data_IF_897255729455
#
_entry.id   IF_897255729455
#
_cell.length_a   1.000
_cell.length_b   1.000
_cell.length_c   1.000
_cell.angle_alpha   90.00
_cell.angle_beta   90.00
_cell.angle_gamma   90.00
#
_symmetry.space_group_name_H-M   'P 1'
#
loop_
_entity.id
_entity.type
_entity.pdbx_description
1 polymer ?
#
# COMPACT_ATOMS: atom_id res chain seq x y z
N UNK A 1 -2.93 17.23 31.38
CA UNK A 1 -1.49 16.43 31.38
C UNK A 1 -0.49 17.33 30.68
N UNK A 2 0.38 17.66 31.57
CA UNK A 2 1.30 18.31 30.47
C UNK A 2 2.45 17.28 30.52
N UNK A 3 2.86 17.29 29.00
CA UNK A 3 3.77 16.21 28.20
C UNK A 3 4.57 16.19 28.69
N UNK A 4 5.68 15.41 29.11
CA UNK A 4 7.22 15.30 29.42
C UNK A 4 7.47 14.64 28.94
N UNK A 5 8.35 15.51 27.68
CA UNK A 5 9.43 15.13 26.44
C UNK A 5 10.83 15.21 27.07
N UNK A 6 11.74 14.44 26.97
CA UNK A 6 12.88 14.50 27.62
C UNK A 6 14.04 13.19 26.65
N UNK A 7 14.83 14.63 26.12
CA UNK A 7 16.45 13.99 25.41
C UNK A 7 17.56 13.54 26.59
N UNK A 8 17.87 11.98 26.88
CA UNK A 8 19.32 12.28 27.44
C UNK A 8 20.33 11.52 26.59
N UNK A 9 21.85 12.24 26.31
CA UNK A 9 22.85 11.03 26.21
C UNK A 9 23.41 10.79 27.52
N UNK A 10 23.87 9.36 26.88
CA UNK A 10 24.84 8.44 28.25
C UNK A 10 25.71 7.44 27.44
N UNK A 11 26.37 7.01 28.34
CA UNK A 11 27.64 5.92 28.08
C UNK A 11 27.27 4.74 27.77
N UNK A 12 27.10 3.86 26.52
CA UNK A 12 26.65 2.23 26.40
C UNK A 12 28.08 1.74 26.84
N UNK A 13 28.42 1.23 28.57
CA UNK A 13 29.68 0.99 29.23
C UNK A 13 30.02 -0.51 28.97
N UNK A 14 28.57 -1.03 28.84
CA UNK A 14 29.14 -2.79 28.36
C UNK A 14 28.78 -2.86 26.84
N UNK A 15 29.49 -2.11 26.41
CA UNK A 15 29.79 -2.50 24.88
C UNK A 15 31.09 -1.37 24.57
N UNK A 16 31.98 -1.44 25.13
CA UNK A 16 33.31 -0.64 24.36
C UNK A 16 33.61 -1.39 23.42
N UNK A 17 34.21 0.12 22.41
CA UNK A 17 34.96 -0.47 20.95
C UNK A 17 35.83 -0.70 21.14
N UNK A 18 36.73 -1.70 20.14
CA UNK A 18 38.17 -2.34 20.15
C UNK A 18 39.73 -1.39 20.58
N UNK A 19 38.96 0.41 20.06
CA UNK A 19 39.50 1.54 20.73
C UNK A 19 39.62 1.86 21.90
N UNK A 20 39.38 1.30 22.79
CA UNK A 20 38.53 1.52 24.31
C UNK A 20 37.81 2.51 24.55
N UNK A 21 37.12 3.58 23.78
CA UNK A 21 36.20 4.42 23.78
C UNK A 21 34.91 3.64 23.69
N UNK A 22 33.93 4.79 24.46
CA UNK A 22 32.57 3.64 24.75
C UNK A 22 31.46 4.73 23.79
N UNK A 23 30.58 3.87 22.97
CA UNK A 23 29.62 4.44 21.94
C UNK A 23 28.39 5.78 23.08
N UNK A 24 28.34 6.77 22.41
CA UNK A 24 27.46 8.04 23.02
C UNK A 24 25.96 7.15 23.18
N UNK A 25 24.60 7.04 23.39
CA UNK A 25 23.48 6.72 23.46
C UNK A 25 22.96 7.86 23.59
N UNK A 26 21.53 8.32 22.68
CA UNK A 26 20.47 9.11 23.31
C UNK A 26 19.39 8.57 23.38
N UNK A 27 18.56 8.68 24.63
CA UNK A 27 17.23 8.56 25.28
C UNK A 27 16.31 9.01 25.18
N UNK A 28 15.21 8.73 24.37
CA UNK A 28 14.07 9.66 24.44
C UNK A 28 12.65 9.05 25.37
N UNK A 29 12.47 9.98 26.46
CA UNK A 29 11.49 9.54 26.90
C UNK A 29 10.21 10.72 27.21
N UNK A 30 8.96 9.77 27.06
CA UNK A 30 7.64 10.98 26.48
C UNK A 30 6.85 9.91 27.31
N UNK A 31 5.79 10.34 28.09
CA UNK A 31 4.59 9.83 29.57
C UNK A 31 5.44 8.79 29.61
N UNK A 32 6.65 8.89 30.55
CA UNK A 32 7.10 7.60 31.10
C UNK A 32 7.32 6.58 30.36
N UNK A 33 7.08 6.56 28.84
CA UNK A 33 7.78 5.23 28.24
C UNK A 33 9.02 6.16 27.36
N UNK A 34 10.07 4.79 27.26
CA UNK A 34 11.55 5.26 26.70
C UNK A 34 12.01 4.48 25.23
N UNK A 35 12.59 5.29 24.52
CA UNK A 35 13.16 4.63 23.36
C UNK A 35 14.58 4.77 23.61
N UNK A 36 15.75 4.45 22.86
CA UNK A 36 17.04 4.32 22.96
C UNK A 36 17.06 4.20 21.36
N UNK A 37 18.48 5.26 21.47
CA UNK A 37 18.95 6.01 19.76
C UNK A 37 20.87 5.83 19.78
N UNK A 38 21.37 4.96 19.00
CA UNK A 38 22.42 5.11 18.80
C UNK A 38 22.96 6.67 18.37
N UNK A 39 23.84 7.41 18.46
CA UNK A 39 24.25 8.67 17.97
C UNK A 39 25.50 8.55 16.55
N UNK A 40 25.86 7.07 16.95
CA UNK A 40 27.01 7.07 16.21
C UNK A 40 28.13 7.83 16.37
N UNK A 41 28.28 8.22 17.55
CA UNK A 41 29.28 8.78 18.45
C UNK A 41 30.28 7.85 19.31
N UNK A 42 31.72 8.49 19.64
CA UNK A 42 31.90 7.60 20.67
C UNK A 42 32.96 8.22 21.68
N UNK A 43 33.41 8.01 22.33
CA UNK A 43 34.27 9.30 23.41
C UNK A 43 35.02 8.15 24.64
N UNK A 44 36.28 8.91 24.85
CA UNK A 44 36.93 8.60 25.99
C UNK A 44 35.78 8.77 27.69
N UNK A 45 35.47 7.38 28.15
CA UNK A 45 34.38 7.24 29.20
C UNK A 45 35.03 8.45 30.32
N UNK A 46 36.38 8.45 30.85
CA UNK A 46 36.87 9.28 31.42
C UNK A 46 36.70 10.76 31.48
N UNK A 47 36.92 11.05 29.64
CA UNK A 47 36.05 12.73 29.47
C UNK A 47 34.69 12.61 29.58
N UNK A 48 33.74 11.76 29.87
CA UNK A 48 32.32 11.84 29.73
C UNK A 48 31.75 12.54 31.06
N UNK A 49 31.35 13.91 31.13
CA UNK A 49 30.12 14.50 32.51
C UNK A 49 28.69 13.61 31.97
N UNK A 50 28.51 12.89 33.15
CA UNK A 50 27.32 12.28 33.05
C UNK A 50 25.97 13.36 33.42
N UNK A 51 26.35 14.17 34.20
CA UNK A 51 25.12 15.35 34.90
C UNK A 51 24.92 16.36 33.42
N UNK A 52 25.69 17.07 32.81
CA UNK A 52 25.31 17.60 31.41
C UNK A 52 25.16 16.18 30.34
N UNK A 53 25.59 15.45 30.33
CA UNK A 53 25.73 14.59 29.06
C UNK A 53 26.08 15.05 28.14
N UNK A 54 27.48 15.92 28.52
CA UNK A 54 28.17 15.97 27.43
C UNK A 54 29.74 16.06 27.55
N UNK A 55 30.79 15.21 26.94
CA UNK A 55 32.40 15.74 26.61
C UNK A 55 32.56 16.94 27.80
N UNK A 56 33.89 16.55 28.31
CA UNK A 56 34.58 17.48 29.60
C UNK A 56 35.58 17.99 28.75
N UNK A 57 36.32 19.16 29.09
CA UNK A 57 37.55 19.51 28.52
C UNK A 57 37.19 20.34 27.10
N UNK A 58 38.03 21.17 27.12
CA UNK A 58 38.44 22.45 25.78
C UNK A 58 39.03 22.26 25.06
N UNK A 59 38.60 21.19 24.42
CA UNK A 59 39.54 20.82 22.65
C UNK A 59 38.50 20.85 21.69
N UNK A 60 39.37 21.09 20.64
CA UNK A 60 38.58 21.08 19.49
C UNK A 60 37.42 19.26 19.33
N UNK A 61 38.08 18.30 19.38
CA UNK A 61 37.30 17.06 19.68
C UNK A 61 36.09 17.07 20.73
N UNK A 62 35.94 17.77 21.87
CA UNK A 62 35.07 17.92 22.66
C UNK A 62 34.18 18.53 22.20
N UNK A 63 34.58 19.76 21.72
CA UNK A 63 33.68 20.67 20.91
C UNK A 63 32.92 20.27 19.72
N UNK A 64 33.64 19.72 18.96
CA UNK A 64 32.85 18.73 17.88
C UNK A 64 31.66 18.09 17.93
N UNK A 65 32.28 17.17 19.24
CA UNK A 65 31.20 15.56 19.84
C UNK A 65 30.01 16.52 20.11
N UNK A 66 30.79 17.93 21.17
CA UNK A 66 29.14 18.30 21.64
C UNK A 66 28.32 19.18 20.50
N UNK A 67 28.99 19.50 19.69
CA UNK A 67 27.89 20.62 18.77
C UNK A 67 27.23 19.23 18.02
N UNK A 68 27.85 18.23 17.61
CA UNK A 68 27.05 16.91 16.71
C UNK A 68 26.04 16.64 17.67
N UNK A 69 26.03 16.62 19.50
CA UNK A 69 25.48 16.18 20.26
C UNK A 69 23.99 16.99 20.27
N UNK A 70 24.43 18.32 19.92
CA UNK A 70 23.23 19.56 20.14
C UNK A 70 22.58 19.33 18.84
N UNK A 71 22.94 19.17 17.48
CA UNK A 71 22.71 18.68 16.37
C UNK A 71 21.17 17.39 16.40
N UNK A 72 22.03 16.36 17.22
CA UNK A 72 21.07 15.42 17.41
C UNK A 72 19.74 15.34 18.08
N UNK A 73 20.34 16.16 19.46
CA UNK A 73 19.22 17.09 19.95
C UNK A 73 18.12 17.72 19.64
N UNK A 74 18.48 18.56 18.43
CA UNK A 74 17.54 19.68 17.42
C UNK A 74 16.82 18.48 16.91
N UNK A 75 17.47 17.66 16.25
CA UNK A 75 16.51 16.96 15.11
C UNK A 75 15.43 16.08 15.72
N UNK A 76 16.02 15.34 16.99
CA UNK A 76 14.85 14.35 17.71
C UNK A 76 13.42 15.99 18.12
N UNK A 77 13.68 17.01 18.50
CA UNK A 77 13.07 17.95 19.47
C UNK A 77 12.53 18.21 17.48
N UNK A 78 13.11 18.40 16.79
CA UNK A 78 12.10 18.81 15.71
C UNK A 78 10.97 17.77 15.21
N UNK A 79 11.35 16.66 15.33
CA UNK A 79 10.58 14.75 14.88
C UNK A 79 9.61 15.30 15.86
N UNK A 80 9.85 15.38 17.00
CA UNK A 80 8.97 15.31 18.04
C UNK A 80 7.59 16.59 17.99
N UNK A 81 8.48 17.88 17.75
CA UNK A 81 7.09 18.92 16.99
C UNK A 81 6.52 18.55 16.15
N UNK A 82 7.15 18.00 15.31
CA UNK A 82 6.58 17.61 13.76
C UNK A 82 5.45 16.90 13.98
N UNK A 83 5.50 15.88 14.71
CA UNK A 83 4.54 14.82 15.28
C UNK A 83 3.50 14.91 15.89
N UNK A 84 4.09 15.80 16.72
CA UNK A 84 2.69 16.41 17.83
C UNK A 84 1.73 17.77 17.09
N UNK A 85 2.07 18.72 16.45
CA UNK A 85 1.79 19.26 15.23
C UNK A 85 0.81 18.51 14.58
N UNK A 86 0.62 17.26 14.16
CA UNK A 86 -0.10 16.43 12.81
C UNK A 86 -1.25 15.96 14.19
N UNK A 87 -1.45 16.52 15.05
CA UNK A 87 -2.46 15.92 16.48
C UNK A 87 -2.81 14.47 16.89
N UNK A 88 -1.61 13.57 16.56
CA UNK A 88 -1.23 12.06 16.74
C UNK A 88 -1.00 12.28 18.27
N UNK A 89 -1.38 11.06 18.76
CA UNK A 89 -1.21 10.71 20.04
C UNK A 89 0.56 10.50 20.08
N UNK A 90 1.37 11.20 20.44
CA UNK A 90 2.95 10.51 20.00
C UNK A 90 3.70 9.81 20.81
N UNK A 91 4.31 8.73 20.17
CA UNK A 91 5.35 7.77 21.60
C UNK A 91 6.36 7.81 20.97
N UNK A 92 7.26 7.56 22.31
CA UNK A 92 8.90 7.89 21.72
C UNK A 92 9.30 6.89 20.60
N UNK A 93 8.69 5.87 20.14
CA UNK A 93 8.93 4.73 19.08
C UNK A 93 8.34 5.45 18.00
N UNK A 94 7.71 6.47 17.59
CA UNK A 94 7.44 7.09 16.32
C UNK A 94 8.43 8.30 16.16
N UNK A 95 8.49 8.43 17.43
CA UNK A 95 10.00 10.25 17.14
C UNK A 95 11.24 9.67 16.50
N UNK A 96 12.00 8.29 17.36
CA UNK A 96 12.55 7.61 16.96
C UNK A 96 13.19 7.07 15.58
N UNK A 97 11.24 6.40 15.04
CA UNK A 97 11.08 6.07 13.63
C UNK A 97 11.61 7.78 12.13
N UNK A 98 10.73 8.70 12.92
CA UNK A 98 11.06 9.59 12.37
C UNK A 98 12.06 10.39 12.55
N UNK A 99 13.29 10.19 13.32
CA UNK A 99 14.27 10.48 13.52
C UNK A 99 15.58 9.78 12.39
N UNK A 100 15.00 7.99 12.65
CA UNK A 100 16.15 7.79 11.60
C UNK A 100 15.55 7.45 9.73
N UNK A 101 14.36 8.20 9.86
CA UNK A 101 13.91 8.91 8.48
C UNK A 101 12.98 7.24 8.13
N UNK A 102 12.43 6.57 9.16
CA UNK A 102 11.68 5.57 9.36
C UNK A 102 10.36 5.50 9.35
N UNK A 103 9.84 6.47 8.72
CA UNK A 103 8.51 6.81 9.15
C UNK A 103 7.52 5.59 8.54
N UNK A 104 6.53 5.02 9.55
CA UNK A 104 5.68 3.77 9.26
C UNK A 104 5.04 4.55 7.79
N UNK A 105 5.17 5.61 7.76
CA UNK A 105 4.26 6.24 6.51
C UNK A 105 4.64 6.33 5.04
N UNK A 106 6.26 5.93 4.74
CA UNK A 106 7.07 5.83 3.96
C UNK A 106 7.26 4.11 3.66
N UNK A 107 6.81 3.66 3.70
CA UNK A 107 6.55 1.70 3.52
C UNK A 107 5.41 1.60 3.08
N UNK A 108 5.63 0.53 1.68
CA UNK A 108 5.17 0.25 0.61
C UNK A 108 3.58 -0.78 1.43
N UNK A 109 3.82 -1.66 1.63
CA UNK A 109 2.78 -2.22 2.61
C UNK A 109 1.97 -1.77 3.64
N UNK A 110 2.51 -0.74 4.65
CA UNK A 110 1.92 -0.27 5.60
C UNK A 110 0.95 0.76 4.65
N UNK A 111 1.55 1.43 3.91
CA UNK A 111 0.64 2.58 3.04
C UNK A 111 -0.29 1.89 2.36
N UNK A 112 -0.16 0.56 1.55
CA UNK A 112 -1.37 -0.44 0.54
C UNK A 112 -2.14 -0.71 1.79
N UNK A 113 -2.07 -1.09 2.95
CA UNK A 113 -3.22 -1.58 3.35
C UNK A 113 -4.00 -0.02 3.86
N UNK A 114 -3.38 0.98 4.49
CA UNK A 114 -4.25 2.32 4.76
C UNK A 114 -4.91 2.51 3.41
N UNK A 115 -4.45 2.42 1.99
CA UNK A 115 -5.41 2.91 0.99
C UNK A 115 -6.13 1.54 0.78
N UNK A 116 -6.15 0.29 1.11
CA UNK A 116 -7.13 -0.52 1.18
C UNK A 116 -8.26 0.12 1.86
N UNK A 117 -7.53 0.38 2.95
CA UNK A 117 -8.99 0.33 4.46
C UNK A 117 -9.74 1.90 3.98
N UNK A 118 -9.23 2.99 3.37
CA UNK A 118 -9.48 3.97 3.13
C UNK A 118 -10.52 3.57 2.16
N UNK A 119 -9.73 2.64 0.70
CA UNK A 119 -11.13 2.35 -0.27
C UNK A 119 -12.29 1.65 -0.17
N UNK A 120 -12.21 0.73 1.10
CA UNK A 120 -13.42 -0.23 1.42
C UNK A 120 -14.12 0.90 1.96
N UNK A 121 -14.12 2.01 2.86
CA UNK A 121 -15.36 2.54 3.40
C UNK A 121 -15.97 3.26 2.53
N UNK A 122 -15.34 3.03 1.28
CA UNK A 122 -16.08 3.80 -0.26
C UNK A 122 -16.74 2.64 -0.82
N UNK A 123 -16.86 1.41 -0.37
CA UNK A 123 -17.35 0.77 -1.49
C UNK A 123 -19.06 0.34 -1.04
N UNK A 124 -19.49 0.51 -1.78
CA UNK A 124 -20.84 0.80 -1.87
C UNK A 124 -21.53 2.38 -2.65
N UNK A 125 -20.51 3.30 -2.07
CA UNK A 125 -21.02 4.45 -2.48
C UNK A 125 -20.47 5.03 -3.74
N UNK A 126 -19.29 4.98 -3.78
CA UNK A 126 -18.38 5.45 -5.35
C UNK A 126 -17.26 4.19 -5.42
N UNK A 127 -17.43 2.99 -5.00
CA UNK A 127 -16.55 2.19 -5.20
C UNK A 127 -17.24 0.72 -5.62
N UNK A 128 -16.59 -0.38 -5.84
CA UNK A 128 -17.05 -1.70 -6.46
C UNK A 128 -16.38 -2.56 -5.46
N UNK A 129 -17.17 -2.97 -4.32
CA UNK A 129 -16.28 -4.73 -4.01
C UNK A 129 -15.77 -5.43 -4.80
N UNK A 130 -15.64 -5.45 -5.99
CA UNK A 130 -14.45 -6.44 -6.78
C UNK A 130 -13.47 -5.80 -7.29
N UNK A 131 -13.56 -4.24 -7.10
CA UNK A 131 -12.05 -3.50 -7.10
C UNK A 131 -11.74 -3.41 -6.00
N UNK A 132 -12.25 -3.47 -5.05
CA UNK A 132 -11.48 -3.50 -3.27
C UNK A 132 -10.74 -5.06 -2.96
N UNK A 133 -11.58 -6.21 -3.71
CA UNK A 133 -11.09 -7.65 -3.65
C UNK A 133 -9.54 -7.82 -4.47
N UNK A 134 -9.59 -6.69 -5.95
CA UNK A 134 -8.34 -6.81 -6.53
C UNK A 134 -7.13 -6.37 -5.81
N UNK A 135 -7.12 -4.77 -5.30
CA UNK A 135 -6.11 -4.19 -4.22
C UNK A 135 -6.02 -5.20 -3.26
N UNK A 136 -6.80 -5.52 -2.47
CA UNK A 136 -6.87 -6.71 -1.37
C UNK A 136 -5.93 -7.67 -1.87
N UNK A 137 -6.25 -8.48 -2.72
CA UNK A 137 -5.67 -9.99 -3.18
C UNK A 137 -4.06 -9.02 -4.12
N UNK A 138 -3.87 -8.01 -4.48
CA UNK A 138 -2.32 -7.42 -4.53
C UNK A 138 -1.83 -6.81 -3.79
N UNK A 139 -2.25 -6.85 -2.64
CA UNK A 139 -1.63 -6.32 -1.31
C UNK A 139 -1.30 -7.49 -0.86
N UNK A 140 -1.60 -8.62 -0.57
CA UNK A 140 -1.47 -10.10 -0.52
C UNK A 140 0.10 -10.71 -0.95
N UNK A 141 -0.10 -10.75 -2.70
CA UNK A 141 1.02 -10.47 -2.91
C UNK A 141 1.75 -9.93 -3.13
N UNK A 142 1.78 -8.91 -2.80
CA UNK A 142 2.98 -7.96 -2.58
C UNK A 142 3.61 -8.33 -0.95
N UNK A 143 3.17 -8.65 0.18
CA UNK A 143 3.40 -9.28 1.28
C UNK A 143 4.32 -10.50 1.16
N UNK A 144 3.96 -11.22 0.68
CA UNK A 144 4.51 -12.44 0.28
C UNK A 144 5.90 -12.37 -0.11
N UNK A 145 5.69 -11.67 -1.60
CA UNK A 145 7.11 -10.79 -2.27
C UNK A 145 7.67 -10.72 -1.43
N UNK A 146 7.51 -9.48 -0.78
CA UNK A 146 8.60 -9.05 -0.04
C UNK A 146 9.26 -9.57 1.07
N UNK A 147 8.51 -10.65 1.61
CA UNK A 147 8.81 -11.65 2.51
C UNK A 147 9.79 -12.56 2.37
N UNK A 148 9.27 -12.96 0.86
CA UNK A 148 9.86 -13.86 0.28
C UNK A 148 11.55 -13.83 -0.91
N UNK A 149 11.40 -12.52 -1.08
CA UNK A 149 12.45 -11.94 -1.93
C UNK A 149 13.81 -11.14 -0.81
N UNK A 150 13.22 -10.42 -0.35
CA UNK A 150 13.71 -9.57 0.85
C UNK A 150 13.63 -9.68 2.12
N UNK A 151 13.33 -10.83 2.74
CA UNK A 151 13.55 -11.42 3.95
C UNK A 151 13.22 -10.53 5.12
N UNK A 152 12.11 -9.31 4.33
CA UNK A 152 11.35 -8.26 5.29
C UNK A 152 9.90 -8.23 5.70
N UNK A 153 9.65 -7.49 6.72
CA UNK A 153 8.02 -7.49 6.81
C UNK A 153 7.58 -6.61 6.04
N UNK A 154 8.57 -5.43 5.29
CA UNK A 154 7.74 -4.02 4.35
C UNK A 154 9.24 -3.39 3.78
N UNK A 155 9.17 -2.75 2.63
CA UNK A 155 9.91 -1.80 2.39
C UNK A 155 9.73 -0.45 2.28
N UNK A 156 10.72 0.14 2.49
CA UNK A 156 10.93 1.64 2.75
C UNK A 156 10.64 2.15 0.85
N UNK A 157 9.57 3.29 0.38
CA UNK A 157 9.71 3.85 -0.80
C UNK A 157 10.86 4.13 -1.80
N UNK A 158 11.90 4.99 -0.85
CA UNK A 158 13.16 4.51 -1.46
C UNK A 158 13.87 3.54 -1.70
N UNK A 159 13.13 2.62 -1.49
CA UNK A 159 13.99 0.98 -1.52
C UNK A 159 13.31 0.78 -3.55
N UNK A 160 12.44 1.37 -3.87
CA UNK A 160 11.59 1.01 -4.50
C UNK A 160 12.11 1.55 -6.12
N UNK A 161 12.88 0.36 -6.63
CA UNK A 161 13.15 1.04 -8.21
C UNK A 161 12.62 -0.24 -9.28
N UNK A 162 12.98 0.04 -10.60
CA UNK A 162 12.95 -1.00 -11.51
C UNK A 162 12.98 -2.27 -11.67
N UNK A 163 13.78 -2.58 -10.83
CA UNK A 163 14.21 -3.82 -9.88
C UNK A 163 13.00 -4.43 -9.53
N UNK A 164 12.61 -3.97 -8.32
CA UNK A 164 11.66 -4.20 -7.90
C UNK A 164 10.02 -4.36 -8.68
N UNK A 165 10.05 -3.82 -9.42
CA UNK A 165 8.56 -3.68 -10.43
C UNK A 165 8.62 -5.21 -11.09
N UNK A 166 9.84 -5.21 -11.57
CA UNK A 166 9.80 -6.52 -12.90
C UNK A 166 9.81 -7.58 -11.80
N UNK A 167 10.73 -7.41 -11.15
CA UNK A 167 10.95 -8.64 -10.07
C UNK A 167 9.14 -9.12 -9.60
N UNK A 168 8.66 -7.73 -9.44
CA UNK A 168 6.98 -8.63 -8.62
C UNK A 168 5.96 -9.09 -9.94
N UNK A 169 6.37 -7.99 -11.04
CA UNK A 169 6.06 -8.83 -12.52
C UNK A 169 6.30 -10.21 -12.41
N UNK A 170 7.47 -10.51 -12.50
CA UNK A 170 8.20 -12.11 -12.59
C UNK A 170 7.58 -13.14 -11.58
N UNK A 171 7.25 -12.54 -10.18
CA UNK A 171 7.11 -13.36 -9.25
C UNK A 171 5.36 -13.60 -9.46
N UNK A 172 4.60 -12.57 -9.77
CA UNK A 172 3.26 -12.77 -9.96
C UNK A 172 2.58 -13.78 -11.44
N UNK A 173 3.78 -14.00 -12.43
CA UNK A 173 3.35 -14.78 -13.49
C UNK A 173 3.92 -16.41 -13.19
N UNK A 174 5.03 -15.99 -12.66
CA UNK A 174 5.76 -17.91 -12.21
C UNK A 174 5.22 -18.09 -11.28
N UNK A 175 5.80 -17.70 -10.00
CA UNK A 175 5.19 -17.97 -8.71
C UNK A 175 3.41 -18.18 -8.68
N UNK A 176 2.74 -17.37 -8.71
CA UNK A 176 1.39 -17.39 -8.86
C UNK A 176 0.66 -18.26 -9.90
N UNK A 177 1.33 -18.45 -10.62
CA UNK A 177 0.78 -19.15 -11.91
C UNK A 177 0.23 -18.42 -12.55
N UNK A 178 -0.01 -17.43 -12.53
CA UNK A 178 -1.32 -16.33 -12.77
C UNK A 178 -1.20 -16.00 -14.72
N UNK A 179 -2.16 -15.89 -15.48
CA UNK A 179 -2.36 -15.35 -16.59
C UNK A 179 -1.46 -14.41 -16.96
N UNK A 180 -0.86 -13.99 -18.15
CA UNK A 180 0.01 -12.28 -18.40
C UNK A 180 -1.44 -11.24 -17.90
N UNK A 181 -2.20 -11.23 -18.64
CA UNK A 181 -3.46 -10.63 -18.69
C UNK A 181 -3.79 -10.14 -16.88
N UNK A 182 -4.16 -11.25 -16.42
CA UNK A 182 -4.25 -10.73 -14.60
C UNK A 182 -3.04 -10.25 -14.15
N UNK A 183 -2.23 -10.56 -14.10
CA UNK A 183 -0.54 -10.48 -14.03
C UNK A 183 -0.47 -8.50 -14.28
N UNK A 184 -0.85 -8.34 -15.82
CA UNK A 184 -1.11 -6.81 -15.82
C UNK A 184 -2.12 -6.02 -15.39
N UNK A 185 -3.21 -6.73 -14.87
CA UNK A 185 -4.33 -6.00 -14.08
C UNK A 185 -3.77 -5.81 -12.32
N UNK A 186 -3.03 -6.73 -12.00
CA UNK A 186 -2.34 -6.50 -10.88
C UNK A 186 -0.95 -5.25 -10.81
N UNK A 187 -0.23 -5.29 -11.86
CA UNK A 187 0.96 -4.28 -11.79
C UNK A 187 -0.28 -2.86 -12.29
N UNK A 188 -1.08 -2.53 -12.77
CA UNK A 188 -1.91 -1.22 -12.82
C UNK A 188 -2.67 -0.48 -11.63
N UNK A 189 -2.97 -2.21 -10.53
CA UNK A 189 -3.61 -1.43 -9.31
C UNK A 189 -2.14 -1.38 -8.22
N UNK A 190 -0.70 -1.82 -8.51
CA UNK A 190 0.06 -1.59 -7.86
C UNK A 190 0.75 0.05 -8.35
N UNK A 191 0.91 -0.31 -9.97
CA UNK A 191 0.95 1.67 -10.32
C UNK A 191 0.29 2.64 -9.75
N UNK A 192 -0.88 1.70 -9.96
CA UNK A 192 -2.03 3.59 -9.19
C UNK A 192 -1.53 3.60 -7.55
N UNK A 193 -1.13 2.80 -6.58
CA UNK A 193 -0.91 2.92 -5.39
C UNK A 193 0.12 3.93 -5.22
N UNK A 194 1.33 3.21 -6.36
CA UNK A 194 2.41 4.12 -5.83
C UNK A 194 2.23 5.66 -6.78
N UNK A 195 1.18 5.93 -7.65
CA UNK A 195 1.03 6.98 -7.99
C UNK A 195 0.34 7.68 -6.95
N UNK A 196 -0.53 7.50 -6.59
CA UNK A 196 -1.19 8.20 -5.05
C UNK A 196 -0.52 8.30 -3.89
N UNK A 197 0.80 7.44 -3.92
CA UNK A 197 2.48 7.80 -2.77
C UNK A 197 2.86 8.64 -3.18
N UNK A 198 3.07 9.07 -4.69
CA UNK A 198 3.53 9.90 -5.17
C UNK A 198 3.03 11.50 -4.87
N UNK A 199 1.91 11.36 -5.22
CA UNK A 199 0.84 12.72 -5.17
C UNK A 199 0.91 13.45 -3.43
N UNK A 200 0.53 12.13 -2.23
CA UNK A 200 0.87 12.58 -0.87
C UNK A 200 2.23 12.80 -0.56
N UNK A 201 3.43 13.32 -1.74
CA UNK A 201 4.39 12.95 -1.48
C UNK A 201 5.35 12.08 -0.68
N UNK A 202 5.14 10.37 -0.60
CA UNK A 202 5.60 9.61 0.04
C UNK A 202 7.05 9.02 -0.89
N UNK A 203 6.46 9.11 -2.01
CA UNK A 203 7.53 8.75 -3.08
C UNK A 203 7.72 9.74 -4.14
N UNK A 204 9.10 9.79 -4.00
CA UNK A 204 9.74 10.80 -5.03
C UNK A 204 10.05 10.76 -6.25
N UNK A 205 10.28 9.59 -6.41
CA UNK A 205 10.92 8.88 -7.96
C UNK A 205 9.25 7.78 -8.55
N UNK A 206 9.37 7.55 -9.74
CA UNK A 206 8.52 6.84 -10.34
C UNK A 206 8.97 5.59 -10.43
N UNK A 207 8.97 3.86 -10.08
CA UNK A 207 9.57 3.10 -10.07
C UNK A 207 9.08 2.53 -11.81
N UNK A 208 7.78 2.93 -11.89
CA UNK A 208 7.07 2.51 -12.91
C UNK A 208 8.03 3.59 -14.67
N UNK A 209 8.86 4.07 -14.60
CA UNK A 209 9.71 4.84 -15.32
C UNK A 209 10.45 4.09 -16.22
N UNK A 210 9.78 4.08 -17.83
CA UNK A 210 10.48 3.00 -18.94
C UNK A 210 10.44 1.60 -18.42
N UNK A 211 9.01 1.66 -17.64
CA UNK A 211 8.59 -0.09 -17.38
C UNK A 211 7.24 0.08 -18.20
N UNK A 212 6.92 -0.55 -19.57
CA UNK A 212 5.96 -0.71 -20.36
C UNK A 212 4.60 -2.10 -20.15
N UNK A 213 3.62 -1.43 -19.53
CA UNK A 213 2.44 -2.39 -19.13
C UNK A 213 1.72 -2.87 -20.51
N UNK A 214 2.09 -4.39 -21.29
CA UNK A 214 1.16 -4.85 -21.84
C UNK A 214 0.04 -5.83 -21.55
N UNK A 215 -1.17 -5.67 -22.26
CA UNK A 215 -2.22 -6.45 -22.19
C UNK A 215 -1.70 -7.55 -23.25
N UNK A 216 -2.32 -8.86 -23.24
CA UNK A 216 -1.89 -9.62 -24.91
C UNK A 216 -3.71 -9.61 -24.85
N UNK A 217 -3.72 -9.39 -26.39
CA UNK A 217 -4.94 -9.62 -27.12
C UNK A 217 -5.12 -11.29 -26.94
N UNK A 218 -6.57 -11.76 -26.51
CA UNK A 218 -7.10 -13.29 -26.45
C UNK A 218 -7.64 -13.37 -27.07
N UNK A 219 -8.06 -13.82 -28.52
CA UNK A 219 -9.28 -14.35 -29.13
C UNK A 219 -9.96 -14.86 -28.28
N UNK A 220 -11.33 -14.87 -28.28
CA UNK A 220 -12.42 -16.05 -27.44
C UNK A 220 -13.18 -16.32 -28.46
N UNK A 221 -13.67 -17.49 -28.78
CA UNK A 221 -14.77 -17.72 -29.97
C UNK A 221 -16.04 -17.32 -29.24
N UNK A 222 -16.93 -16.72 -30.27
CA UNK A 222 -18.19 -16.28 -30.14
C UNK A 222 -19.28 -17.41 -31.09
N UNK A 223 -20.46 -17.41 -30.49
CA UNK A 223 -21.36 -18.35 -31.36
C UNK A 223 -21.97 -17.60 -32.55
N UNK A 224 -22.04 -18.63 -33.17
CA UNK A 224 -22.76 -18.34 -34.58
C UNK A 224 -24.22 -18.76 -34.31
N UNK A 225 -25.43 -18.06 -35.15
CA UNK A 225 -26.71 -18.20 -35.26
C UNK A 225 -27.43 -19.50 -35.00
N UNK A 226 -26.59 -20.24 -35.98
CA UNK A 226 -27.18 -21.97 -36.21
C UNK A 226 -26.76 -22.43 -34.40
N UNK A 227 -25.85 -22.08 -33.70
CA UNK A 227 -25.17 -22.24 -32.33
C UNK A 227 -26.18 -21.72 -31.65
N UNK A 228 -26.43 -20.59 -31.86
CA UNK A 228 -27.46 -20.04 -30.59
C UNK A 228 -28.93 -20.64 -30.30
N UNK A 229 -29.34 -21.09 -31.81
CA UNK A 229 -30.80 -21.39 -32.47
C UNK A 229 -30.83 -23.02 -32.15
N UNK A 230 -29.71 -23.83 -31.91
CA UNK A 230 -29.38 -25.31 -31.50
C UNK A 230 -29.76 -25.11 -29.93
N UNK A 231 -29.12 -23.94 -29.22
CA UNK A 231 -28.46 -24.11 -27.68
C UNK A 231 -30.51 -23.58 -27.12
N UNK A 232 -31.50 -22.79 -27.89
CA UNK A 232 -32.79 -22.65 -27.50
C UNK A 232 -33.46 -23.66 -27.78
N UNK A 233 -33.17 -24.84 -28.67
CA UNK A 233 -34.15 -25.66 -29.17
C UNK A 233 -33.64 -26.86 -27.82
N UNK A 234 -32.54 -26.81 -27.06
CA UNK A 234 -31.94 -28.08 -26.31
C UNK A 234 -32.77 -28.09 -25.17
N UNK A 235 -33.38 -29.23 -24.87
CA UNK A 235 -33.94 -29.91 -24.11
C UNK A 235 -32.98 -30.19 -23.13
N UNK A 236 -33.28 -29.39 -21.34
CA UNK A 236 -32.66 -29.59 -20.48
C UNK A 236 -33.05 -29.82 -19.29
N UNK A 237 -33.10 -31.39 -18.33
CA UNK A 237 -33.23 -31.79 -17.54
C UNK A 237 -33.70 -30.97 -16.56
N UNK A 238 -33.12 -29.86 -15.89
CA UNK A 238 -33.59 -29.19 -14.79
C UNK A 238 -33.52 -27.65 -15.37
N UNK A 239 -35.12 -27.06 -14.46
CA UNK A 239 -35.26 -25.70 -14.15
C UNK A 239 -34.24 -24.78 -14.49
N UNK A 240 -33.26 -25.06 -13.51
CA UNK A 240 -32.12 -24.07 -13.24
C UNK A 240 -31.24 -23.77 -14.43
N UNK A 241 -31.04 -24.88 -15.28
CA UNK A 241 -30.38 -25.43 -16.59
C UNK A 241 -31.04 -24.40 -17.61
N UNK A 242 -32.51 -24.58 -17.09
CA UNK A 242 -33.36 -23.73 -18.34
C UNK A 242 -33.05 -22.29 -18.55
N UNK A 243 -33.27 -21.94 -17.18
CA UNK A 243 -32.96 -20.70 -16.51
C UNK A 243 -31.66 -19.48 -16.93
N UNK A 244 -30.63 -20.58 -16.77
CA UNK A 244 -29.17 -20.62 -17.52
C UNK A 244 -28.92 -20.45 -18.81
N UNK A 245 -29.65 -21.42 -19.33
CA UNK A 245 -29.50 -21.28 -20.67
C UNK A 245 -30.30 -19.68 -21.38
N UNK A 246 -31.85 -19.62 -20.76
CA UNK A 246 -32.55 -18.95 -20.95
C UNK A 246 -32.60 -17.29 -21.16
N UNK A 247 -31.87 -17.06 -19.81
CA UNK A 247 -30.66 -15.72 -19.30
C UNK A 247 -29.26 -15.29 -20.13
N UNK A 248 -28.62 -16.35 -20.36
CA UNK A 248 -27.54 -16.12 -21.53
C UNK A 248 -28.15 -16.00 -22.93
N UNK A 249 -29.09 -16.70 -23.65
CA UNK A 249 -29.65 -16.17 -24.57
C UNK A 249 -30.00 -15.31 -24.89
N UNK A 250 -30.61 -14.91 -24.09
CA UNK A 250 -31.44 -12.94 -23.78
C UNK A 250 -30.37 -11.84 -23.80
N UNK A 251 -29.10 -12.32 -23.20
CA UNK A 251 -28.02 -11.50 -22.64
C UNK A 251 -27.40 -11.84 -24.48
N UNK A 252 -27.55 -12.39 -25.33
CA UNK A 252 -26.66 -12.71 -26.52
C UNK A 252 -27.43 -11.48 -27.75
N UNK A 253 -29.04 -11.85 -27.41
CA UNK A 253 -29.16 -10.71 -28.20
C UNK A 253 -29.79 -9.36 -27.95
N UNK A 254 -29.37 -9.07 -26.66
CA UNK A 254 -29.57 -7.71 -25.45
C UNK A 254 -28.37 -7.31 -25.71
N UNK A 255 -26.99 -7.77 -25.78
CA UNK A 255 -26.12 -7.19 -25.18
C UNK A 255 -25.97 -6.52 -24.05
N UNK A 256 -27.16 -7.12 -22.85
CA UNK A 256 -27.08 -6.79 -21.30
C UNK A 256 -25.74 -7.50 -20.41
N UNK A 257 -25.06 -7.08 -19.88
CA UNK A 257 -24.25 -8.10 -19.09
C UNK A 257 -25.11 -8.73 -18.08
N UNK A 258 -24.57 -10.08 -17.08
CA UNK A 258 -25.21 -10.95 -16.43
C UNK A 258 -25.64 -10.10 -15.29
N UNK A 259 -25.46 -8.97 -14.71
CA UNK A 259 -25.17 -8.28 -13.84
C UNK A 259 -27.04 -7.63 -13.99
N UNK A 260 -26.99 -6.94 -15.25
CA UNK A 260 -28.05 -6.09 -15.54
C UNK A 260 -28.86 -7.09 -16.01
N UNK A 261 -29.06 -8.44 -16.33
CA UNK A 261 -30.22 -9.08 -16.38
C UNK A 261 -30.26 -10.10 -15.17
N UNK A 262 -29.50 -10.18 -14.11
CA UNK A 262 -29.98 -10.49 -13.08
C UNK A 262 -30.90 -9.35 -12.62
N UNK A 263 -30.69 -7.96 -12.54
CA UNK A 263 -31.82 -6.85 -11.83
C UNK A 263 -32.51 -6.52 -12.69
N UNK A 264 -32.71 -6.88 -13.86
CA UNK A 264 -34.12 -6.53 -14.77
C UNK A 264 -35.51 -6.94 -14.09
N UNK A 265 -35.90 -5.86 -13.99
CA UNK A 265 -37.53 -5.81 -13.70
C UNK A 265 -38.37 -5.74 -14.55
N UNK A 266 -39.78 -6.09 -14.66
CA UNK A 266 -40.97 -5.76 -15.32
C UNK A 266 -41.54 -4.38 -15.85
N UNK A 267 -40.88 -3.27 -15.05
CA UNK A 267 -41.14 -2.09 -15.16
C UNK A 267 -40.16 -1.20 -16.43
N UNK A 268 -38.97 -1.91 -16.25
CA UNK A 268 -38.21 -1.66 -17.50
C UNK A 268 -37.93 -2.31 -18.46
N UNK A 269 -39.15 -2.99 -18.78
CA UNK A 269 -39.48 -4.09 -19.87
C UNK A 269 -41.29 -2.97 -20.34
N UNK A 270 -40.92 -2.39 -21.57
CA UNK A 270 -41.82 -1.51 -22.18
C UNK A 270 -42.39 -1.94 -23.58
N UNK A 271 -43.42 -1.85 -23.77
CA UNK A 271 -44.47 -1.90 -25.15
C UNK A 271 -44.84 -0.73 -25.86
N UNK A 272 -44.00 -0.45 -27.04
CA UNK A 272 -44.02 0.58 -27.49
C UNK A 272 -44.29 0.19 -29.10
N UNK A 273 -45.67 0.70 -29.87
CA UNK A 273 -45.63 0.27 -31.19
C UNK A 273 -45.60 -1.13 -31.60
N UNK A 274 -45.89 -2.00 -30.60
CA UNK A 274 -45.66 -3.34 -31.47
C UNK A 274 -44.60 -4.32 -30.74
N UNK A 275 -43.25 -2.82 -30.24
CA UNK A 275 -42.31 -3.67 -30.29
C UNK A 275 -42.42 -3.48 -28.74
N UNK A 276 -41.29 -4.41 -28.22
CA UNK A 276 -41.01 -3.86 -27.05
C UNK A 276 -39.02 -3.88 -26.56
N UNK A 277 -39.49 -3.21 -25.71
CA UNK A 277 -37.91 -2.41 -25.15
C UNK A 277 -37.30 -2.57 -23.72
N UNK A 278 -36.28 -2.38 -23.60
CA UNK A 278 -35.93 -2.52 -22.34
C UNK A 278 -34.65 -1.33 -21.88
N UNK A 279 -35.75 -0.67 -20.90
CA UNK A 279 -35.04 0.33 -20.48
C UNK A 279 -34.26 0.57 -19.10
N UNK A 280 -32.78 0.59 -19.17
CA UNK A 280 -32.74 0.30 -17.76
C UNK A 280 -31.03 1.74 -18.12
N UNK A 281 -30.83 1.37 -16.36
CA UNK A 281 -29.45 1.99 -16.58
C UNK A 281 -27.88 0.97 -16.43
N UNK A 282 -27.36 0.98 -16.61
CA UNK A 282 -26.35 -0.36 -16.40
C UNK A 282 -25.57 0.03 -15.01
N UNK A 283 -25.68 -1.08 -14.49
CA UNK A 283 -25.02 -0.90 -12.99
C UNK A 283 -23.56 -0.87 -12.91
N UNK A 284 -22.52 -1.08 -14.17
CA UNK A 284 -21.26 -0.98 -13.75
C UNK A 284 -20.97 0.43 -14.52
N UNK A 285 -21.30 0.92 -15.74
CA UNK A 285 -20.95 1.90 -15.59
C UNK A 285 -22.32 3.27 -16.14
N UNK A 286 -23.16 3.15 -15.38
CA UNK A 286 -24.24 4.35 -15.15
C UNK A 286 -25.01 4.81 -16.34
N UNK A 287 -24.53 3.73 -17.55
CA UNK A 287 -24.82 4.37 -19.10
C UNK A 287 -26.49 3.78 -19.06
N UNK A 288 -27.05 4.81 -19.44
CA UNK A 288 -28.94 4.77 -19.97
C UNK A 288 -28.46 3.61 -21.20
N UNK A 289 -29.11 2.47 -21.54
CA UNK A 289 -29.67 1.71 -22.14
C UNK A 289 -31.14 1.59 -22.54
N UNK A 290 -31.58 2.03 -23.85
CA UNK A 290 -33.27 1.21 -24.52
C UNK A 290 -32.76 0.37 -25.85
#
# INVERSE_FOLDING_TARGET
MRSTFRILFYLKRNAPLKNGRVPIMARVTLNGQRVQLSTHLSVNPETWCAATGQVAGRGRCADEINRQLADIRFRIEQCYRTLFLNGSAVTPAMVKEAYLGVTHRDCLLEFFRRHNEEFRRMVGVSRSAATYNKYRCVCHHLERYVRQTYRRDDLAFSELDKGFVTGFHAYIVQQCSRKKNTAWIYMIALKHVLMVARSKGCLTHDPFAGYKLHSEFVSRNYLNEAEISRMMRLELPSGALRLVRDAFVFSCFTGLSYVDVCNLTRRQIQQNGGQTWVDLTRRKTGTEVS
#
